data_IF_038188730095
#
_entry.id   IF_038188730095
#
_cell.length_a   1.000
_cell.length_b   1.000
_cell.length_c   1.000
_cell.angle_alpha   90.00
_cell.angle_beta   90.00
_cell.angle_gamma   90.00
#
_symmetry.space_group_name_H-M   'P 1'
#
loop_
_entity.id
_entity.type
_entity.pdbx_description
1 polymer ?
#
# COMPACT_ATOMS: atom_id res chain seq x y z
N UNK A 1 -13.53 -9.64 -7.33
CA UNK A 1 -12.62 -8.60 -6.70
C UNK A 1 -13.03 -8.73 -4.83
N UNK A 2 -12.20 -9.24 -3.80
CA UNK A 2 -13.01 -9.23 -2.57
C UNK A 2 -12.81 -6.97 -2.29
N UNK A 3 -14.33 -7.19 -1.66
CA UNK A 3 -14.09 -5.82 -1.03
C UNK A 3 -13.26 -5.41 -0.02
N UNK A 4 -12.78 -4.06 -0.37
CA UNK A 4 -11.47 -3.60 0.46
C UNK A 4 -11.89 -3.23 1.99
N UNK A 5 -12.78 -3.18 2.43
CA UNK A 5 -13.46 -3.27 3.89
C UNK A 5 -13.00 -4.62 4.43
N UNK A 6 -13.52 -5.80 3.90
CA UNK A 6 -13.41 -6.91 4.27
C UNK A 6 -11.67 -7.28 3.89
N UNK A 7 -11.21 -6.91 3.39
CA UNK A 7 -9.66 -7.65 2.92
C UNK A 7 -8.85 -6.48 3.98
N UNK A 8 -9.20 -5.70 4.45
CA UNK A 8 -8.17 -4.47 5.64
C UNK A 8 -8.90 -5.80 6.88
N UNK A 9 -9.60 -5.53 7.18
CA UNK A 9 -10.15 -6.46 8.28
C UNK A 9 -9.45 -8.08 8.20
N UNK A 10 -9.32 -8.01 7.11
CA UNK A 10 -8.31 -9.62 6.93
C UNK A 10 -6.69 -9.76 6.94
N UNK A 11 -6.38 -8.36 6.67
CA UNK A 11 -4.88 -8.06 6.59
C UNK A 11 -4.41 -7.74 8.11
N UNK A 12 -5.50 -6.89 8.14
CA UNK A 12 -4.91 -7.00 9.97
C UNK A 12 -4.82 -8.22 11.42
N UNK A 13 -5.40 -9.47 10.90
CA UNK A 13 -4.89 -10.35 11.42
C UNK A 13 -3.68 -11.06 11.16
N UNK A 14 -3.19 -10.65 9.49
CA UNK A 14 -1.78 -11.07 9.89
C UNK A 14 -0.87 -10.69 9.86
N UNK A 15 -0.23 -11.22 10.95
CA UNK A 15 1.28 -10.79 11.41
C UNK A 15 2.34 -10.15 10.63
N UNK A 16 2.16 -10.94 9.36
CA UNK A 16 3.53 -9.99 8.43
C UNK A 16 3.02 -9.18 7.60
N UNK A 17 1.69 -8.60 7.62
CA UNK A 17 1.09 -7.69 6.75
C UNK A 17 0.70 -6.51 7.47
N UNK A 18 0.46 -6.51 9.09
CA UNK A 18 -0.08 -5.82 10.29
C UNK A 18 1.24 -5.00 10.42
N UNK A 19 2.64 -5.61 10.28
CA UNK A 19 3.91 -4.95 10.58
C UNK A 19 4.19 -3.77 9.78
N UNK A 20 4.33 -3.54 8.92
CA UNK A 20 4.34 -2.38 7.82
C UNK A 20 4.22 -1.08 8.34
N UNK A 21 4.91 -0.20 8.21
CA UNK A 21 4.66 1.15 8.22
C UNK A 21 5.22 1.99 7.72
N UNK A 22 4.79 3.62 7.51
CA UNK A 22 5.67 4.29 6.74
C UNK A 22 6.70 4.80 7.84
N UNK A 23 8.12 4.13 7.35
CA UNK A 23 9.24 5.45 7.98
C UNK A 23 9.26 7.08 8.25
N UNK A 24 10.19 7.67 8.62
CA UNK A 24 10.29 8.80 8.83
C UNK A 24 10.61 9.89 7.22
N UNK A 25 11.28 8.89 6.46
CA UNK A 25 11.65 9.54 5.06
C UNK A 25 10.64 9.15 4.35
N UNK A 26 9.68 8.46 4.31
CA UNK A 26 8.51 7.56 3.47
C UNK A 26 7.19 8.72 3.76
N UNK A 27 7.38 8.96 4.99
CA UNK A 27 6.41 9.42 5.61
C UNK A 27 6.52 11.20 4.92
N UNK A 28 7.82 11.69 5.08
CA UNK A 28 8.68 13.27 4.92
C UNK A 28 7.95 13.31 2.87
N UNK A 29 8.18 12.31 2.27
CA UNK A 29 8.07 12.06 1.09
C UNK A 29 6.36 12.53 0.47
N UNK A 30 5.48 11.35 1.72
CA UNK A 30 4.06 11.68 1.24
C UNK A 30 4.06 12.56 1.91
N UNK A 31 4.40 13.96 2.51
CA UNK A 31 3.82 14.90 3.15
C UNK A 31 4.38 15.86 2.23
N UNK A 32 5.72 15.84 1.48
CA UNK A 32 6.24 16.80 0.28
C UNK A 32 5.30 16.50 -0.69
N UNK A 33 4.79 15.50 -1.36
CA UNK A 33 4.21 15.43 -2.76
C UNK A 33 3.21 15.24 -2.70
N UNK A 34 2.39 14.67 -1.41
CA UNK A 34 1.08 14.92 -0.83
C UNK A 34 0.04 13.50 -1.65
N UNK A 35 -0.85 12.81 -0.94
CA UNK A 35 -1.17 11.80 -1.26
C UNK A 35 -2.29 11.67 -2.76
N UNK A 36 -2.40 13.04 -3.77
CA UNK A 36 -2.74 12.01 -5.02
C UNK A 36 -1.63 11.65 -5.79
N UNK A 37 -0.19 12.70 -5.79
CA UNK A 37 0.56 12.41 -6.36
C UNK A 37 1.43 10.87 -6.09
N UNK A 38 1.41 10.65 -4.80
CA UNK A 38 1.92 9.08 -4.69
C UNK A 38 1.02 8.06 -5.35
N UNK A 39 0.14 8.66 -4.75
CA UNK A 39 -1.39 7.63 -5.34
C UNK A 39 -1.40 7.37 -7.47
N UNK A 40 -0.88 8.24 -7.43
CA UNK A 40 -0.76 8.59 -9.52
C UNK A 40 0.67 7.68 -9.45
N UNK A 41 1.78 7.74 -8.63
CA UNK A 41 3.47 6.78 -9.00
C UNK A 41 2.79 5.23 -8.44
N UNK A 42 1.96 5.14 -7.70
CA UNK A 42 1.22 3.79 -7.57
C UNK A 42 0.55 3.26 -8.65
N UNK A 43 -0.32 4.03 -9.53
CA UNK A 43 -1.07 3.47 -10.60
C UNK A 43 0.61 3.13 -11.76
N UNK A 44 1.55 3.77 -11.77
CA UNK A 44 2.76 3.86 -12.88
C UNK A 44 3.46 2.67 -12.58
N UNK A 45 3.48 2.18 -11.55
CA UNK A 45 4.35 0.88 -10.82
C UNK A 45 3.22 0.03 -11.06
N UNK A 46 2.20 -0.45 -10.93
CA UNK A 46 1.37 -1.20 -11.21
C UNK A 46 1.02 -1.19 -12.72
N UNK A 47 1.00 -0.31 -13.78
CA UNK A 47 0.95 -0.64 -14.73
C UNK A 47 1.99 -1.30 -15.61
N UNK A 48 3.25 -0.81 -14.84
CA UNK A 48 4.44 -1.73 -15.48
C UNK A 48 5.32 -2.68 -14.72
N UNK A 49 4.84 -2.88 -13.66
CA UNK A 49 5.13 -4.17 -13.04
C UNK A 49 4.40 -4.97 -12.27
N UNK A 50 3.08 -5.35 -12.43
CA UNK A 50 2.34 -6.18 -11.89
C UNK A 50 1.14 -5.91 -13.22
N UNK A 51 0.32 -4.92 -13.98
CA UNK A 51 -0.46 -5.34 -14.70
C UNK A 51 -0.04 -6.24 -16.24
N UNK A 52 1.17 -6.68 -16.50
CA UNK A 52 1.30 -7.40 -17.35
C UNK A 52 1.29 -9.16 -17.04
N UNK A 53 0.42 -9.42 -17.94
CA UNK A 53 0.08 -11.18 -17.94
C UNK A 53 1.60 -11.86 -17.01
N UNK A 54 2.46 -11.86 -17.67
CA UNK A 54 3.94 -12.66 -17.16
C UNK A 54 4.82 -11.34 -16.37
N UNK A 55 4.23 -10.50 -15.25
CA UNK A 55 5.40 -9.68 -14.74
C UNK A 55 7.16 -9.88 -14.56
N UNK A 56 7.79 -9.24 -15.01
CA UNK A 56 9.44 -9.78 -14.67
C UNK A 56 9.21 -9.39 -13.34
N UNK A 57 10.23 -10.81 -12.78
CA UNK A 57 10.43 -11.26 -11.39
C UNK A 57 9.33 -10.99 -10.53
N UNK A 58 7.99 -11.64 -10.92
CA UNK A 58 7.09 -12.05 -9.72
C UNK A 58 7.27 -12.65 -8.48
N UNK A 59 6.78 -11.78 -8.18
CA UNK A 59 7.12 -11.82 -5.91
C UNK A 59 8.59 -11.06 -5.71
N UNK A 60 9.24 -10.43 -6.39
CA UNK A 60 10.11 -9.61 -6.17
C UNK A 60 10.18 -8.52 -6.76
N UNK A 61 9.19 -8.14 -7.37
CA UNK A 61 8.85 -6.51 -7.81
C UNK A 61 9.11 -5.66 -7.49
N UNK A 62 9.18 -5.93 -6.13
CA UNK A 62 8.85 -4.48 -4.88
C UNK A 62 9.64 -4.54 -3.74
N UNK A 63 10.60 -3.30 -4.12
CA UNK A 63 11.42 -3.03 -2.69
C UNK A 63 10.69 -3.35 -1.43
N UNK A 64 11.25 -3.45 -0.50
CA UNK A 64 10.53 -3.35 1.32
C UNK A 64 10.41 -1.57 1.34
N UNK A 65 11.51 -1.06 1.13
CA UNK A 65 11.73 0.22 1.07
C UNK A 65 12.27 0.96 0.56
N UNK A 66 11.89 2.61 0.76
CA UNK A 66 12.50 3.41 -0.08
C UNK A 66 11.69 4.72 -0.68
N UNK A 67 10.77 4.12 -0.87
CA UNK A 67 9.06 4.71 -1.79
C UNK A 67 7.81 4.25 -0.61
N UNK A 68 7.15 5.05 -0.86
CA UNK A 68 5.80 4.84 0.57
C UNK A 68 4.57 3.84 -0.32
N UNK A 69 4.83 3.75 -1.27
CA UNK A 69 3.87 2.92 -2.32
C UNK A 69 4.80 1.53 -1.71
N UNK A 70 5.81 1.64 -1.72
CA UNK A 70 6.47 0.12 -2.27
C UNK A 70 5.88 -0.71 -0.70
N UNK A 71 5.98 0.13 0.43
CA UNK A 71 5.81 -0.20 1.64
C UNK A 71 4.14 -0.58 1.68
N UNK A 72 3.16 0.37 1.39
CA UNK A 72 2.11 0.12 0.79
C UNK A 72 2.13 -0.61 -0.10
N UNK A 73 2.69 -1.50 -0.74
CA UNK A 73 2.32 -2.59 -1.78
C UNK A 73 2.22 -3.86 -0.58
N UNK A 74 3.38 -3.96 0.16
CA UNK A 74 3.58 -5.23 1.15
C UNK A 74 2.91 -5.50 2.10
N UNK A 75 2.11 -3.80 3.05
CA UNK A 75 1.12 -3.63 3.78
C UNK A 75 -0.33 -4.25 3.65
N UNK A 76 -0.84 -3.62 1.47
CA UNK A 76 -2.10 -4.18 0.98
C UNK A 76 -1.78 -5.52 0.54
N UNK A 77 -0.64 -5.95 0.65
CA UNK A 77 -0.67 -7.47 -0.88
C UNK A 77 -1.00 -7.20 -2.45
N UNK A 78 -0.77 -6.40 -2.20
CA UNK A 78 -0.35 -5.66 -3.74
C UNK A 78 0.99 -5.41 -4.44
N UNK A 79 2.06 -6.56 -4.05
CA UNK A 79 2.99 -6.88 -4.26
C UNK A 79 3.61 -7.50 -5.11
N UNK A 80 2.92 -8.80 -5.62
CA UNK A 80 3.01 -9.71 -6.42
C UNK A 80 1.76 -10.18 -7.12
N UNK A 81 1.66 -10.96 -8.01
CA UNK A 81 0.73 -11.85 -8.24
C UNK A 81 -0.07 -12.95 -7.86
N UNK A 82 0.41 -13.43 -6.48
CA UNK A 82 0.45 -14.56 -5.76
C UNK A 82 -0.30 -13.90 -4.67
N UNK A 83 0.34 -12.64 -4.28
CA UNK A 83 -0.38 -11.65 -3.54
C UNK A 83 -1.95 -11.24 -3.55
N UNK A 84 -2.26 -11.27 -4.65
CA UNK A 84 -3.44 -10.35 -5.66
C UNK A 84 -4.04 -11.82 -5.67
N UNK A 85 -4.33 -12.46 -5.88
CA UNK A 85 -4.68 -14.01 -6.03
C UNK A 85 -5.26 -14.42 -5.15
N UNK A 86 -3.96 -14.73 -3.80
CA UNK A 86 -4.48 -15.20 -2.13
C UNK A 86 -5.36 -13.89 -1.73
N UNK A 87 -5.34 -12.56 -1.92
CA UNK A 87 -6.00 -11.40 -1.07
C UNK A 87 -6.84 -11.12 -1.55
N UNK A 88 -7.03 -10.63 -2.56
CA UNK A 88 -7.80 -9.82 -3.68
C UNK A 88 -8.99 -10.71 -4.35
N UNK A 89 -8.50 -12.13 -4.58
CA UNK A 89 -9.11 -12.80 -5.34
C UNK A 89 -8.72 -12.17 -7.15
N UNK A 90 -8.05 -11.27 -6.89
CA UNK A 90 -7.68 -11.36 -8.55
C UNK A 90 -6.72 -12.24 -9.15
N UNK A 91 -7.18 -13.11 -10.10
CA UNK A 91 -6.37 -14.31 -10.69
C UNK A 91 -5.01 -14.09 -11.17
N UNK A 92 -4.14 -14.79 -10.98
CA UNK A 92 -2.62 -14.82 -11.69
C UNK A 92 -2.77 -15.50 -12.92
N UNK A 93 -2.05 -15.28 -14.16
CA UNK A 93 -2.08 -15.80 -15.56
C UNK A 93 -2.99 -14.96 -16.54
N UNK A 94 -3.48 -13.78 -16.21
CA UNK A 94 -3.80 -12.78 -17.36
C UNK A 94 -3.69 -11.25 -16.83
N UNK A 95 -3.39 -10.43 -18.37
CA UNK A 95 -3.35 -8.85 -17.87
C UNK A 95 -4.23 -8.80 -16.64
N UNK A 96 -3.92 -7.75 -15.90
CA UNK A 96 -4.62 -6.82 -15.46
C UNK A 96 -5.78 -5.70 -16.25
N UNK A 97 -6.82 -5.96 -15.53
CA UNK A 97 -7.61 -5.31 -16.75
C UNK A 97 -7.70 -3.76 -15.54
N UNK A 98 -8.80 -2.97 -16.27
CA UNK A 98 -8.80 -1.54 -15.52
C UNK A 98 -9.63 -1.16 -14.31
N UNK A 99 -10.30 -2.31 -14.28
CA UNK A 99 -11.29 -2.31 -12.97
C UNK A 99 -10.42 -2.97 -11.58
N UNK A 100 -9.17 -4.02 -11.99
CA UNK A 100 -8.73 -4.78 -10.98
C UNK A 100 -7.06 -3.65 -10.86
N UNK A 101 -6.79 -2.94 -11.60
CA UNK A 101 -5.58 -2.15 -11.67
C UNK A 101 -6.15 -0.54 -10.68
N UNK A 102 -7.51 -0.28 -10.89
CA UNK A 102 -8.23 0.97 -9.99
C UNK A 102 -8.43 0.24 -8.29
N UNK A 103 -8.76 -1.16 -8.41
CA UNK A 103 -8.71 -1.31 -6.96
C UNK A 103 -7.62 -2.29 -6.53
N UNK A 104 -6.40 -1.91 -7.42
CA UNK A 104 -5.33 -2.39 -6.52
C UNK A 104 -4.50 -0.84 -6.20
N UNK A 105 -4.67 0.20 -7.05
CA UNK A 105 -4.53 1.26 -6.43
C UNK A 105 -5.27 2.23 -5.59
N UNK A 106 -6.24 1.61 -5.05
CA UNK A 106 -7.66 1.92 -4.19
C UNK A 106 -7.15 1.32 -3.14
N UNK A 107 -6.42 0.45 -2.85
CA UNK A 107 -5.82 -0.40 -1.81
C UNK A 107 -4.88 0.02 -1.23
N UNK A 108 -3.89 0.47 -1.99
CA UNK A 108 -2.44 1.44 -1.60
C UNK A 108 -2.61 2.47 -1.01
N UNK A 109 -3.54 3.45 -1.77
CA UNK A 109 -3.94 5.01 -1.52
C UNK A 109 -5.02 4.86 -0.28
N UNK A 110 -5.91 4.31 -0.16
CA UNK A 110 -6.67 3.73 1.44
C UNK A 110 -5.44 3.52 2.55
N UNK A 111 -4.39 2.62 2.58
CA UNK A 111 -3.63 2.18 3.60
C UNK A 111 -2.85 3.27 3.56
N UNK A 112 -2.23 4.35 2.64
CA UNK A 112 -1.47 5.18 2.63
C UNK A 112 -2.08 6.57 3.84
N UNK A 113 -3.05 6.94 3.44
CA UNK A 113 -4.06 7.98 4.22
C UNK A 113 -4.11 7.49 5.37
N UNK A 114 -4.75 6.15 5.80
CA UNK A 114 -4.60 5.63 7.06
C UNK A 114 -3.20 6.15 8.07
N UNK A 115 -1.82 6.17 7.42
CA UNK A 115 -1.15 6.05 7.78
C UNK A 115 -0.42 7.75 7.94
N UNK A 116 -0.63 8.46 7.07
CA UNK A 116 -0.68 9.77 7.31
C UNK A 116 -1.60 10.59 8.72
N UNK A 117 -3.19 9.84 8.53
CA UNK A 117 -4.04 10.05 9.87
C UNK A 117 -3.15 9.27 10.97
N UNK A 118 -2.84 8.49 11.07
CA UNK A 118 -2.22 7.92 12.50
C UNK A 118 -0.97 8.82 12.71
N UNK A 119 -0.57 8.89 11.90
CA UNK A 119 1.02 10.18 11.77
C UNK A 119 0.82 11.28 12.84
N UNK A 120 -0.19 11.94 12.33
CA UNK A 120 -0.43 12.98 12.81
C UNK A 120 -1.19 12.86 14.01
N UNK A 121 -2.20 12.26 13.96
CA UNK A 121 -2.70 11.56 15.85
C UNK A 121 -1.43 11.27 16.70
N UNK A 122 -0.05 10.31 16.79
CA UNK A 122 0.91 10.05 17.15
C UNK A 122 1.18 11.30 17.33
N UNK A 123 1.72 12.58 16.22
CA UNK A 123 2.45 13.85 16.85
C UNK A 123 1.67 14.41 17.64
N UNK A 124 0.17 14.77 17.34
CA UNK A 124 -0.29 15.30 18.53
C UNK A 124 -0.68 15.01 19.71
N UNK A 125 -0.31 13.50 20.13
CA UNK A 125 -0.55 13.05 21.63
C UNK A 125 0.87 13.11 21.75
N UNK A 126 1.89 13.42 21.25
CA UNK A 126 3.50 13.73 21.83
C UNK A 126 3.70 15.24 22.55
N UNK A 127 2.96 15.93 21.66
CA UNK A 127 3.19 17.61 21.84
C UNK A 127 2.33 17.63 23.07
N UNK A 128 1.00 17.05 23.80
CA UNK A 128 0.24 16.30 24.56
C UNK A 128 1.06 16.38 25.95
N UNK A 129 1.46 15.41 25.55
CA UNK A 129 2.47 14.34 26.81
C UNK A 129 4.08 16.08 27.25
N UNK A 130 4.25 16.42 25.96
CA UNK A 130 5.27 17.52 27.10
C UNK A 130 4.80 18.85 27.45
N UNK A 131 3.63 19.18 27.73
CA UNK A 131 2.83 20.15 27.89
C UNK A 131 2.29 19.95 29.71
N UNK A 132 2.27 18.69 29.99
CA UNK A 132 2.04 18.55 31.33
C UNK A 132 3.07 18.38 32.37
N UNK A 133 3.90 19.41 32.45
CA UNK A 133 5.04 19.14 33.43
C UNK A 133 5.24 20.54 33.38
#
# INVERSE_FOLDING_TARGET
MRDLDSLFEALKKSAFRRRFRLGARELAYLHEKGLPEVTAHARDLIDKRLAPEAPPNDGKQTPFRGHPVFIAQHATATCCRTCLAKWHGIGAGKALDEAERQHVVGAIGRWLREEAKREGEQRKAARQGELQF
#
